data_IF_367836225385
#
_entry.id   IF_367836225385
#
_cell.length_a   1.000
_cell.length_b   1.000
_cell.length_c   1.000
_cell.angle_alpha   90.00
_cell.angle_beta   90.00
_cell.angle_gamma   90.00
#
_symmetry.space_group_name_H-M   'P 1'
#
loop_
_entity.id
_entity.type
_entity.pdbx_description
1 polymer ?
#
# COMPACT_ATOMS: atom_id res chain seq x y z
N UNK A 1 30.70 -0.42 17.99
CA UNK A 1 29.04 -1.49 17.87
C UNK A 1 28.34 -0.46 18.16
N UNK A 2 27.44 0.19 16.80
CA UNK A 2 26.90 0.69 16.23
C UNK A 2 25.95 1.16 14.90
N UNK A 3 25.81 -0.10 14.07
CA UNK A 3 25.16 0.09 13.14
C UNK A 3 23.75 -1.13 13.69
N UNK A 4 23.48 -1.92 14.12
CA UNK A 4 22.32 -2.74 14.60
C UNK A 4 21.11 -1.84 14.29
N UNK A 5 21.14 -0.82 15.18
CA UNK A 5 20.59 -0.09 16.37
C UNK A 5 19.25 0.97 14.69
N UNK A 6 19.97 1.06 13.76
CA UNK A 6 19.45 2.02 12.96
C UNK A 6 18.70 1.07 11.53
N UNK A 7 19.13 -0.03 11.19
CA UNK A 7 18.45 -1.22 10.48
C UNK A 7 16.94 -0.81 11.08
N UNK A 8 17.26 -1.88 12.75
CA UNK A 8 15.87 -2.46 13.22
C UNK A 8 14.74 -1.28 13.31
N UNK A 9 15.38 -0.07 13.81
CA UNK A 9 14.52 1.64 13.35
C UNK A 9 13.95 1.35 11.88
N UNK A 10 14.18 1.28 10.77
CA UNK A 10 14.02 1.66 9.43
C UNK A 10 12.89 0.69 9.56
N UNK A 11 13.09 -0.93 9.61
CA UNK A 11 12.41 -1.77 9.37
C UNK A 11 11.11 -1.60 10.19
N UNK A 12 10.87 -1.13 11.54
CA UNK A 12 9.81 -0.71 12.17
C UNK A 12 9.10 -0.11 11.73
N UNK A 13 9.60 1.10 11.50
CA UNK A 13 9.04 2.47 10.66
C UNK A 13 8.23 2.27 9.48
N UNK A 14 8.81 1.13 8.46
CA UNK A 14 8.48 0.09 7.26
C UNK A 14 7.24 -0.14 7.56
N UNK A 15 7.17 -1.00 8.69
CA UNK A 15 6.41 -2.21 8.88
C UNK A 15 4.80 -1.36 9.77
N UNK A 16 5.70 -0.28 10.37
CA UNK A 16 4.27 0.81 11.05
C UNK A 16 3.33 1.13 9.72
N UNK A 17 4.19 1.64 8.36
CA UNK A 17 3.87 2.53 6.72
C UNK A 17 3.15 1.45 6.46
N UNK A 18 3.53 0.25 6.22
CA UNK A 18 3.11 -0.65 5.76
C UNK A 18 1.05 -1.42 6.72
N UNK A 19 1.47 -1.39 8.06
CA UNK A 19 0.40 -1.69 8.97
C UNK A 19 -1.05 0.06 8.63
N UNK A 20 -0.26 1.10 8.42
CA UNK A 20 -1.18 2.69 8.30
C UNK A 20 -2.00 2.24 7.20
N UNK A 21 -0.87 1.98 5.88
CA UNK A 21 -1.64 1.79 4.45
C UNK A 21 -3.01 0.76 3.86
N UNK A 22 -2.67 -0.65 4.92
CA UNK A 22 -3.58 -1.61 4.63
C UNK A 22 -4.60 -0.81 5.79
N UNK A 23 -4.98 -0.10 6.82
CA UNK A 23 -5.76 0.35 7.56
C UNK A 23 -6.70 1.27 6.72
N UNK A 24 -5.73 2.44 5.89
CA UNK A 24 -6.53 2.97 5.39
C UNK A 24 -6.85 2.64 4.02
N UNK A 25 -7.03 1.90 3.47
CA UNK A 25 -7.24 0.96 2.96
C UNK A 25 -8.98 0.30 2.85
N UNK A 26 -8.59 0.01 4.01
CA UNK A 26 -9.57 -0.93 4.19
C UNK A 26 -11.01 -0.15 5.12
N UNK A 27 -10.21 0.82 5.46
CA UNK A 27 -11.65 2.05 5.87
C UNK A 27 -12.06 2.79 4.90
N UNK A 28 -11.47 3.40 3.82
CA UNK A 28 -11.66 3.67 2.91
C UNK A 28 -12.75 2.74 1.98
N UNK A 29 -11.95 1.32 1.79
CA UNK A 29 -13.33 0.61 1.17
C UNK A 29 -13.56 -0.53 1.57
N UNK A 30 -14.85 -0.50 1.92
CA UNK A 30 -16.26 -1.57 2.42
C UNK A 30 -16.36 -2.97 1.92
N UNK A 31 -15.35 -3.12 0.65
CA UNK A 31 -15.26 -4.21 -0.07
C UNK A 31 -13.99 -4.86 -0.22
N UNK A 32 -12.78 -4.75 0.66
CA UNK A 32 -11.51 -5.56 0.17
C UNK A 32 -11.44 -6.81 0.58
N UNK A 33 -10.65 -7.28 -0.73
CA UNK A 33 -10.75 -8.50 -0.09
C UNK A 33 -9.19 -9.37 0.06
N UNK A 34 -8.24 -8.26 -0.82
CA UNK A 34 -6.90 -8.37 -0.44
C UNK A 34 -6.23 -7.58 -0.36
N UNK A 35 -5.08 -7.04 0.01
CA UNK A 35 -4.56 -5.84 -0.53
C UNK A 35 -2.43 -6.26 -0.72
N UNK A 36 -2.24 -6.06 -1.30
CA UNK A 36 -0.57 -6.66 -1.89
C UNK A 36 0.08 -5.22 -2.01
N UNK A 37 0.66 -5.43 -1.08
CA UNK A 37 2.70 -4.38 -1.06
C UNK A 37 3.27 -4.71 -2.09
N UNK A 38 3.71 -4.00 -3.36
CA UNK A 38 4.66 -4.68 -4.20
C UNK A 38 5.82 -3.97 -3.81
N UNK A 39 5.92 -2.48 -3.49
CA UNK A 39 7.05 -1.62 -3.52
C UNK A 39 6.62 -1.00 -2.11
N UNK A 40 7.84 -0.99 -1.23
CA UNK A 40 7.94 -0.15 0.24
C UNK A 40 9.23 0.76 0.14
N UNK A 41 9.04 2.21 -0.28
CA UNK A 41 10.54 2.48 -0.38
C UNK A 41 10.70 4.06 0.74
N UNK A 42 11.30 4.27 1.30
CA UNK A 42 11.88 5.79 1.78
C UNK A 42 11.66 6.78 0.67
N UNK A 43 10.96 7.82 0.43
CA UNK A 43 11.51 9.15 -0.33
C UNK A 43 11.49 10.15 0.29
N UNK A 44 13.13 10.98 0.98
CA UNK A 44 13.11 11.68 1.54
C UNK A 44 12.61 11.93 2.91
N UNK A 45 11.58 12.49 3.20
CA UNK A 45 10.75 12.06 5.01
C UNK A 45 9.41 11.79 4.42
N UNK A 46 9.12 10.55 3.67
CA UNK A 46 7.68 10.19 3.20
C UNK A 46 7.82 8.44 2.53
N UNK A 47 7.14 7.54 3.59
CA UNK A 47 6.96 6.22 3.36
C UNK A 47 5.96 6.52 1.63
N UNK A 48 6.90 5.92 0.37
CA UNK A 48 5.36 5.48 -0.64
C UNK A 48 5.39 4.12 -0.56
N UNK A 49 4.11 3.97 -0.79
CA UNK A 49 3.61 2.77 -1.08
C UNK A 49 3.42 2.23 -2.15
N UNK A 50 3.35 1.19 -3.29
CA UNK A 50 2.47 1.15 -4.54
C UNK A 50 2.21 -0.42 -3.91
N UNK A 51 1.52 -0.25 -4.21
CA UNK A 51 0.26 -2.30 -4.30
C UNK A 51 -0.54 -2.34 -5.33
N UNK A 52 -1.32 -2.87 -5.02
CA UNK A 52 -2.73 -3.55 -5.60
C UNK A 52 -3.84 -3.62 -4.21
N UNK A 53 -5.10 -3.96 -4.76
CA UNK A 53 -6.30 -3.64 -3.82
C UNK A 53 -6.97 -4.16 -4.50
N UNK A 54 -7.74 -6.03 -4.15
CA UNK A 54 -8.25 -6.57 -4.87
C UNK A 54 -9.58 -6.30 -3.91
N UNK A 55 -11.24 -6.00 -4.86
CA UNK A 55 -12.42 -6.02 -4.57
C UNK A 55 -13.41 -7.50 -4.64
N UNK A 56 -13.77 -7.68 -3.59
CA UNK A 56 -14.93 -8.60 -3.36
C UNK A 56 -16.05 -7.81 -4.58
N UNK A 57 -16.66 -8.66 -5.69
CA UNK A 57 -17.67 -8.52 -6.41
C UNK A 57 -18.98 -9.94 -6.64
N UNK A 58 -19.99 -9.58 -6.86
CA UNK A 58 -20.81 -10.73 -6.76
C UNK A 58 -20.27 -11.47 -8.04
N UNK A 59 -20.43 -12.31 -7.91
CA UNK A 59 -20.33 -13.59 -8.88
C UNK A 59 -18.13 -13.88 -9.00
N UNK A 60 -17.59 -13.67 -10.46
CA UNK A 60 -16.24 -13.85 -10.57
C UNK A 60 -15.20 -12.89 -11.00
N UNK A 61 -16.10 -11.59 -10.93
CA UNK A 61 -15.64 -10.67 -11.25
C UNK A 61 -14.84 -9.71 -10.04
N UNK A 62 -13.29 -10.36 -9.79
CA UNK A 62 -12.82 -9.40 -8.95
C UNK A 62 -12.63 -8.11 -9.80
N UNK A 63 -12.77 -7.20 -8.87
CA UNK A 63 -12.06 -5.64 -9.48
C UNK A 63 -10.86 -5.50 -8.69
N UNK A 64 -9.71 -4.85 -9.62
CA UNK A 64 -8.71 -4.70 -8.85
C UNK A 64 -7.78 -3.40 -9.53
N UNK A 65 -7.45 -2.64 -8.15
CA UNK A 65 -7.06 -1.62 -8.76
C UNK A 65 -5.42 -1.27 -8.09
N UNK A 66 -4.77 -0.79 -8.85
CA UNK A 66 -3.18 -0.28 -8.36
C UNK A 66 -3.60 0.91 -7.53
N UNK A 67 -2.31 1.16 -6.07
CA UNK A 67 -2.54 2.56 -5.59
C UNK A 67 -1.39 2.43 -5.39
N UNK A 68 -1.02 4.26 -4.77
CA UNK A 68 0.02 4.98 -4.60
C UNK A 68 -0.22 5.45 -3.65
N UNK A 69 0.17 5.33 -2.24
CA UNK A 69 -0.26 6.03 -0.93
C UNK A 69 1.33 6.49 -0.47
N UNK A 70 1.27 8.12 0.19
CA UNK A 70 2.57 8.49 0.64
C UNK A 70 1.65 8.71 2.48
N UNK A 71 2.99 7.85 3.21
CA UNK A 71 2.40 8.64 4.59
C UNK A 71 4.04 9.35 5.42
N UNK A 72 3.76 9.81 5.99
CA UNK A 72 4.22 10.50 6.77
C UNK A 72 4.75 9.96 8.04
N UNK A 73 5.98 9.52 8.06
CA UNK A 73 6.85 8.83 9.30
C UNK A 73 6.54 8.67 11.03
N UNK A 74 6.60 10.66 10.87
CA UNK A 74 6.71 11.12 11.72
C UNK A 74 4.95 11.00 12.61
N UNK A 75 3.99 11.48 11.76
CA UNK A 75 2.56 11.29 12.08
C UNK A 75 1.72 10.62 11.95
N UNK A 76 2.47 9.33 11.13
CA UNK A 76 1.74 8.20 10.23
C UNK A 76 0.29 8.16 9.43
N UNK A 77 0.38 9.58 9.52
CA UNK A 77 -1.01 10.23 8.50
C UNK A 77 -0.25 9.65 7.06
N UNK A 78 -1.78 9.93 6.45
CA UNK A 78 -1.81 9.46 5.13
C UNK A 78 -1.77 11.28 4.23
N UNK A 79 -0.84 11.25 3.62
CA UNK A 79 -0.40 12.88 3.06
C UNK A 79 -0.62 12.50 1.13
N UNK A 80 -1.02 11.32 0.79
CA UNK A 80 -1.00 11.11 -0.86
C UNK A 80 -2.05 10.05 -0.56
N UNK A 81 -2.71 9.99 -1.63
CA UNK A 81 -3.27 8.63 -2.18
C UNK A 81 -3.64 8.93 -3.29
N UNK A 82 -3.45 7.85 -4.08
CA UNK A 82 -3.97 7.87 -5.41
C UNK A 82 -4.27 6.23 -6.27
N UNK A 83 -5.07 6.11 -6.80
CA UNK A 83 -5.83 4.43 -7.41
C UNK A 83 -6.17 4.87 -8.95
N UNK A 84 -5.36 3.96 -9.56
CA UNK A 84 -5.96 3.55 -11.06
C UNK A 84 -6.43 2.24 -11.13
N UNK A 85 -7.81 2.21 -12.42
CA UNK A 85 -7.91 0.76 -12.60
C UNK A 85 -7.11 -0.22 -13.29
N UNK A 86 -6.71 -1.55 -12.57
CA UNK A 86 -6.09 -2.10 -13.88
C UNK A 86 -6.43 -2.47 -14.84
N UNK A 87 -6.19 -1.99 -16.13
CA UNK A 87 -6.54 -2.20 -17.08
C UNK A 87 -5.79 -3.86 -17.59
N UNK A 88 -7.02 -4.56 -17.64
CA UNK A 88 -6.11 -5.96 -18.06
C UNK A 88 -6.54 -5.39 -19.63
N UNK A 89 -5.56 -5.23 -20.53
CA UNK A 89 -5.67 -5.59 -21.78
C UNK A 89 -5.51 -7.10 -21.73
N UNK A 90 -6.83 -7.32 -22.19
CA UNK A 90 -7.14 -8.57 -22.97
C UNK A 90 -6.23 -9.24 -23.94
N UNK A 91 -5.00 -9.73 -23.59
CA UNK A 91 -4.39 -10.36 -25.00
C UNK A 91 -5.11 -11.79 -24.79
N UNK A 92 -5.94 -11.28 -25.96
CA UNK A 92 -6.85 -12.84 -26.36
C UNK A 92 -5.95 -13.45 -27.74
N UNK A 93 -5.04 -14.91 -26.82
CA UNK A 93 -4.41 -15.34 -28.20
C UNK A 93 -5.04 -16.40 -28.22
#
# INVERSE_FOLDING_TARGET
>A
MTQKSLADSVERERSQAEAGAREFIKQKHSRVERIFLRTVYRERNTWVLHGEVQFKRAYFFGAERSFRLQINPETGEVASYEEHAVSRRNEVK
#
